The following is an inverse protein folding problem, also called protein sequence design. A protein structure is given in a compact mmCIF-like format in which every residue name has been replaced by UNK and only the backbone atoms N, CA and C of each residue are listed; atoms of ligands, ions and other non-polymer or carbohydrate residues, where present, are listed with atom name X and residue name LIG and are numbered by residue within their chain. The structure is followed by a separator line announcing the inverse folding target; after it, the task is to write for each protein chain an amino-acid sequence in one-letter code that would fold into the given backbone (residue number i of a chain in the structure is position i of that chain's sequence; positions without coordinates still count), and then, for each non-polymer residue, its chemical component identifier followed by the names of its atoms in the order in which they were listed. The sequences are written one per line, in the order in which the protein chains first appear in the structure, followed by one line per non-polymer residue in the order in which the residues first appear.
data_IF_570645961929
#
_entry.id   IF_570645961929
#
_cell.length_a   1.000
_cell.length_b   1.000
_cell.length_c   1.000
_cell.angle_alpha   90.00
_cell.angle_beta   90.00
_cell.angle_gamma   90.00
#
_symmetry.space_group_name_H-M   'P 1'
#
loop_
_entity.id
_entity.type
_entity.pdbx_description
1 polymer ?
#
# COMPACT_ATOMS: atom_id res chain seq x y z
N UNK A 1 -7.60 39.07 -75.28
CA UNK A 1 -8.38 38.19 -74.37
C UNK A 1 -8.00 36.56 -74.19
N UNK A 2 -7.86 36.10 -73.87
CA UNK A 2 -8.37 34.83 -73.07
C UNK A 2 -7.65 34.35 -72.04
N UNK A 3 -8.63 33.72 -71.15
CA UNK A 3 -8.82 33.22 -69.42
C UNK A 3 -8.28 31.66 -69.44
N UNK A 4 -6.88 31.21 -68.53
CA UNK A 4 -7.95 30.82 -68.07
C UNK A 4 -6.32 29.70 -66.80
N UNK A 5 -6.38 30.85 -65.58
CA UNK A 5 -5.55 30.14 -64.55
C UNK A 5 -7.25 29.16 -64.11
N UNK A 6 -6.56 27.56 -63.71
CA UNK A 6 -6.92 27.10 -62.41
C UNK A 6 -6.53 25.58 -62.47
N UNK A 7 -6.29 25.23 -61.16
CA UNK A 7 -6.37 23.55 -60.28
C UNK A 7 -4.71 23.39 -60.13
N UNK A 8 -4.03 23.92 -59.57
CA UNK A 8 -3.44 22.85 -58.72
C UNK A 8 -4.11 21.36 -58.38
N UNK A 9 -3.94 20.30 -58.30
CA UNK A 9 -4.61 19.44 -57.86
C UNK A 9 -3.46 19.18 -56.52
N UNK A 10 -3.80 19.47 -55.73
CA UNK A 10 -2.96 18.74 -54.40
C UNK A 10 -3.37 17.38 -54.17
N UNK A 11 -2.24 16.18 -54.13
CA UNK A 11 -2.38 14.81 -53.82
C UNK A 11 -3.64 14.16 -53.24
N UNK A 12 -4.25 13.01 -53.98
CA UNK A 12 -5.65 12.75 -53.33
C UNK A 12 -4.81 11.43 -51.92
N UNK A 13 -3.67 10.75 -51.83
CA UNK A 13 -2.94 10.88 -51.00
C UNK A 13 -2.71 11.21 -49.47
N UNK A 14 -2.77 12.10 -49.46
CA UNK A 14 -2.77 12.71 -48.00
C UNK A 14 -3.73 12.72 -47.08
N UNK A 15 -5.06 12.76 -47.33
CA UNK A 15 -6.18 12.53 -46.58
C UNK A 15 -6.01 11.16 -45.95
N UNK A 16 -5.65 9.85 -46.24
CA UNK A 16 -5.40 8.50 -46.10
C UNK A 16 -4.23 8.50 -45.12
N UNK A 17 -2.78 9.62 -45.00
CA UNK A 17 -2.56 9.41 -44.37
C UNK A 17 -2.45 10.62 -43.18
N UNK A 18 -3.53 11.01 -42.77
CA UNK A 18 -3.91 11.90 -41.53
C UNK A 18 -4.93 10.82 -40.51
N UNK A 19 -5.68 9.91 -41.30
CA UNK A 19 -6.50 8.89 -41.31
C UNK A 19 -5.39 7.97 -40.11
N UNK A 20 -4.28 7.24 -40.70
CA UNK A 20 -3.34 6.49 -40.00
C UNK A 20 -2.83 7.49 -39.11
N UNK A 21 -2.20 8.17 -38.82
CA UNK A 21 -1.53 8.71 -37.85
C UNK A 21 -2.98 9.52 -36.85
N UNK A 22 -3.73 9.87 -36.96
CA UNK A 22 -4.69 9.57 -35.85
C UNK A 22 -5.12 8.67 -35.33
N UNK A 23 -5.16 7.23 -36.32
CA UNK A 23 -5.46 5.68 -35.25
C UNK A 23 -3.78 5.54 -34.84
N UNK A 24 -3.03 5.75 -35.02
CA UNK A 24 -1.92 5.68 -34.47
C UNK A 24 -1.88 6.25 -32.75
N UNK A 25 -2.00 7.53 -33.35
CA UNK A 25 -1.97 8.57 -32.15
C UNK A 25 -3.20 8.31 -30.99
N UNK A 26 -4.22 7.95 -31.45
CA UNK A 26 -5.38 7.42 -30.72
C UNK A 26 -4.56 5.86 -29.92
N UNK A 27 -4.05 5.14 -30.61
CA UNK A 27 -3.61 3.53 -30.02
C UNK A 27 -2.56 4.18 -29.12
N UNK A 28 -1.51 4.78 -29.45
CA UNK A 28 -0.46 5.34 -28.25
C UNK A 28 -1.25 6.37 -27.01
N UNK A 29 -2.57 6.91 -27.12
CA UNK A 29 -2.77 7.45 -25.79
C UNK A 29 -4.14 6.21 -25.17
N UNK A 30 -4.01 5.62 -25.77
CA UNK A 30 -4.80 3.91 -24.93
C UNK A 30 -4.13 3.00 -24.94
N UNK A 31 -3.09 2.69 -24.79
CA UNK A 31 -1.85 2.43 -24.47
C UNK A 31 -1.70 3.12 -22.94
N UNK A 32 -1.45 4.18 -23.20
CA UNK A 32 -0.74 5.62 -22.07
C UNK A 32 -1.73 5.63 -21.17
N UNK A 33 -2.95 5.45 -21.34
CA UNK A 33 -3.99 5.61 -20.26
C UNK A 33 -4.82 4.48 -19.71
N UNK A 34 -4.67 2.85 -20.26
CA UNK A 34 -5.08 1.88 -20.16
C UNK A 34 -4.29 0.96 -20.07
N UNK A 35 -3.08 1.01 -20.27
CA UNK A 35 -2.21 -0.32 -19.93
C UNK A 35 -1.83 0.41 -18.17
N UNK A 36 -1.54 -0.96 -17.59
CA UNK A 36 -1.08 -1.07 -16.25
C UNK A 36 -0.07 -0.06 -15.43
N UNK A 37 0.53 0.29 -16.82
CA UNK A 37 1.57 1.03 -16.17
C UNK A 37 1.63 2.69 -16.52
N UNK A 38 0.06 3.13 -16.78
CA UNK A 38 0.06 4.70 -16.93
C UNK A 38 0.12 5.53 -15.90
N UNK A 39 0.68 6.35 -16.15
CA UNK A 39 0.78 7.90 -15.04
C UNK A 39 0.02 7.57 -13.52
N UNK A 40 -1.05 7.10 -13.90
CA UNK A 40 -2.05 6.34 -12.64
C UNK A 40 -1.18 5.79 -11.48
N UNK A 41 -0.51 4.78 -11.89
CA UNK A 41 0.27 4.21 -11.12
C UNK A 41 1.32 4.77 -10.53
N UNK A 42 2.17 5.96 -10.83
CA UNK A 42 3.18 6.14 -10.31
C UNK A 42 2.17 7.05 -9.10
N UNK A 43 0.96 7.74 -9.47
CA UNK A 43 0.50 8.43 -8.09
C UNK A 43 -0.24 8.10 -7.38
N UNK A 44 -0.30 6.86 -7.60
CA UNK A 44 -1.34 5.43 -6.76
C UNK A 44 -0.26 5.12 -5.78
N UNK A 45 1.18 4.69 -6.04
CA UNK A 45 2.62 4.21 -5.67
C UNK A 45 2.65 5.15 -4.69
N UNK A 46 2.42 6.71 -5.18
CA UNK A 46 3.33 7.30 -4.28
C UNK A 46 2.35 8.09 -3.18
N UNK A 47 1.09 7.91 -2.92
CA UNK A 47 -0.44 7.90 -2.06
C UNK A 47 -0.07 6.87 -1.39
N UNK A 48 -0.15 5.78 -1.88
CA UNK A 48 0.33 4.16 -1.55
C UNK A 48 1.82 4.42 -0.02
N UNK A 49 2.38 4.57 -0.42
CA UNK A 49 4.01 5.12 0.16
C UNK A 49 3.52 6.24 1.39
N UNK A 50 2.80 7.13 1.36
CA UNK A 50 2.54 8.09 2.27
C UNK A 50 1.83 7.40 3.66
N UNK A 51 0.87 6.84 2.72
CA UNK A 51 -0.20 6.45 3.78
C UNK A 51 0.43 5.64 5.16
N UNK A 52 1.32 4.26 4.09
CA UNK A 52 2.14 3.21 4.78
C UNK A 52 3.04 3.78 5.56
N UNK A 53 3.93 4.82 5.01
CA UNK A 53 4.93 5.88 6.21
C UNK A 53 4.06 6.13 7.23
N UNK A 54 2.88 6.88 7.20
CA UNK A 54 1.78 7.35 8.44
C UNK A 54 1.63 5.93 9.28
N UNK A 55 0.94 4.95 8.21
CA UNK A 55 0.56 4.25 9.35
C UNK A 55 1.40 3.96 10.57
N UNK A 56 2.97 3.19 9.41
CA UNK A 56 4.24 2.80 10.46
C UNK A 56 4.15 3.52 11.58
N UNK A 57 3.98 5.09 11.56
CA UNK A 57 4.61 6.14 12.69
C UNK A 57 3.80 5.91 13.74
N UNK A 58 2.53 6.17 13.19
CA UNK A 58 1.44 5.54 13.95
C UNK A 58 1.77 4.18 15.14
N UNK A 59 1.83 3.11 14.45
CA UNK A 59 1.48 2.10 15.32
C UNK A 59 2.95 2.07 15.83
N UNK A 60 4.18 3.02 15.42
CA UNK A 60 5.54 2.82 16.10
C UNK A 60 4.98 3.47 17.47
N UNK A 61 4.63 4.75 17.70
CA UNK A 61 3.79 5.71 19.04
C UNK A 61 3.19 4.71 19.50
N UNK A 62 2.33 4.02 18.96
CA UNK A 62 1.51 3.25 20.04
C UNK A 62 2.64 1.64 20.57
N UNK A 63 3.42 1.07 19.70
CA UNK A 63 4.22 0.04 20.95
C UNK A 63 4.82 0.58 21.75
N UNK A 64 5.36 2.21 21.41
CA UNK A 64 6.32 2.67 22.82
C UNK A 64 5.40 3.00 23.64
N UNK A 65 4.24 3.45 23.81
CA UNK A 65 3.49 4.23 24.83
C UNK A 65 2.44 2.83 25.54
N UNK A 66 2.17 1.53 24.66
CA UNK A 66 2.01 -0.20 25.40
C UNK A 66 3.54 -0.40 25.78
N UNK A 67 4.62 -0.31 25.46
CA UNK A 67 6.01 -0.98 25.99
C UNK A 67 5.81 -0.27 27.04
N UNK A 68 6.07 1.22 27.22
CA UNK A 68 6.16 1.82 28.56
C UNK A 68 4.94 2.01 29.24
N UNK A 69 3.55 1.52 29.04
CA UNK A 69 2.35 1.56 30.26
C UNK A 69 3.02 -0.57 30.81
N UNK A 70 3.49 -1.32 30.16
CA UNK A 70 4.13 -2.52 30.14
C UNK A 70 5.14 -2.03 31.50
N UNK A 71 6.01 -1.51 31.12
CA UNK A 71 7.11 -1.51 31.87
C UNK A 71 6.40 -0.85 33.11
N UNK A 72 5.76 0.37 33.35
CA UNK A 72 5.00 0.85 34.30
C UNK A 72 4.08 -0.53 35.28
N UNK A 73 3.29 -1.18 34.43
CA UNK A 73 2.96 -2.36 35.11
C UNK A 73 3.38 -3.74 36.02
N UNK A 74 5.08 -3.76 34.90
CA UNK A 74 6.14 -4.91 34.92
C UNK A 74 7.02 -4.64 36.21
N UNK A 75 7.06 -2.82 36.95
CA UNK A 75 8.05 -2.77 37.76
C UNK A 75 6.67 -3.17 39.21
N UNK A 76 5.96 -3.40 39.38
CA UNK A 76 5.66 -4.19 40.34
C UNK A 76 5.86 -5.79 40.04
N UNK A 77 6.74 -5.98 40.51
CA UNK A 77 7.50 -7.85 40.46
C UNK A 77 6.44 -8.61 40.62
N UNK A 78 5.36 -8.71 41.32
CA UNK A 78 4.37 -9.19 42.02
C UNK A 78 3.49 -9.85 40.78
N UNK A 79 2.96 -8.64 40.01
CA UNK A 79 1.85 -9.13 38.99
C UNK A 79 2.92 -10.19 37.76
N UNK A 80 3.82 -9.95 37.44
CA UNK A 80 4.88 -10.90 36.45
C UNK A 80 4.69 -12.29 37.16
N UNK A 81 5.14 -12.60 38.47
CA UNK A 81 4.99 -13.79 38.67
C UNK A 81 3.61 -14.10 38.69
N UNK A 82 2.27 -13.48 39.12
CA UNK A 82 1.32 -13.90 38.70
C UNK A 82 0.77 -13.94 37.92
N UNK A 83 0.99 -13.74 36.57
CA UNK A 83 1.09 -14.45 35.01
C UNK A 83 1.47 -15.31 35.00
N UNK A 84 2.98 -15.40 35.14
CA UNK A 84 3.83 -16.72 34.95
C UNK A 84 3.23 -17.92 35.70
N UNK A 85 2.58 -17.98 36.84
CA UNK A 85 2.09 -19.06 37.41
C UNK A 85 0.89 -19.19 37.42
N UNK A 86 0.00 -18.22 36.49
CA UNK A 86 -1.52 -18.82 36.28
C UNK A 86 -1.75 -18.86 35.20
N UNK A 87 -0.72 -18.23 34.07
CA UNK A 87 -1.47 -18.61 33.03
C UNK A 87 -0.13 -19.47 32.19
N UNK A 88 1.19 -19.47 32.31
CA UNK A 88 2.19 -20.53 31.97
C UNK A 88 2.17 -21.77 32.74
N UNK A 89 1.63 -21.41 34.47
CA UNK A 89 2.17 -22.48 34.72
C UNK A 89 3.56 -23.01 35.47
N UNK A 90 4.23 -21.54 35.04
CA UNK A 90 5.81 -21.07 35.50
C UNK A 90 5.98 -20.98 36.96
N UNK A 91 6.43 -22.02 37.44
CA UNK A 91 7.36 -22.22 38.83
C UNK A 91 8.63 -21.41 39.12
N UNK A 92 9.03 -21.54 39.91
CA UNK A 92 10.36 -21.36 39.88
C UNK A 92 10.99 -22.70 40.21
N UNK A 93 12.10 -22.99 40.05
CA UNK A 93 12.62 -23.79 39.37
C UNK A 93 12.77 -25.30 40.70
N UNK A 94 12.86 -24.54 42.06
CA UNK A 94 12.53 -25.01 43.67
C UNK A 94 11.26 -25.22 43.59
N UNK A 95 9.91 -24.79 42.83
CA UNK A 95 8.80 -24.46 43.31
C UNK A 95 8.14 -25.50 42.67
N UNK A 96 7.31 -26.27 43.22
CA UNK A 96 5.89 -27.43 42.77
C UNK A 96 4.66 -26.83 42.74
N UNK A 97 4.15 -26.93 41.33
CA UNK A 97 3.04 -26.38 41.13
C UNK A 97 1.48 -27.39 41.24
N UNK A 98 1.10 -27.01 42.29
CA UNK A 98 -0.44 -27.62 42.60
C UNK A 98 -1.52 -27.01 42.12
N UNK A 99 -1.80 -27.91 41.09
CA UNK A 99 -3.33 -27.46 40.61
C UNK A 99 -4.37 -28.13 40.96
N UNK A 100 -5.52 -27.63 41.77
CA UNK A 100 -6.67 -27.94 42.65
C UNK A 100 -7.90 -28.32 41.56
N UNK A 101 -7.73 -29.65 41.32
CA UNK A 101 -8.94 -30.27 40.64
C UNK A 101 -10.25 -30.72 41.37
N UNK A 102 -10.90 -29.71 41.53
CA UNK A 102 -12.43 -30.20 42.72
C UNK A 102 -12.87 -31.69 41.39
N UNK A 103 -13.00 -32.24 42.08
CA UNK A 103 -13.76 -33.49 41.08
C UNK A 103 -15.09 -33.53 41.80
N UNK A 104 -16.02 -33.41 41.09
CA UNK A 104 -17.36 -33.54 41.34
C UNK A 104 -17.98 -34.70 41.37
#
# INVERSE_FOLDING_TARGET
MNKNNKKQKGPPQRRHAWIIVSGVILLLVYIYVAGDFGLMQHWRLRKTRESLEKEIKQLRIQQDSLQTAIERLKADSSYMAKIAREKYNMGLPDEEIIRVINKK
#
